data_IF_663463395743
#
_entry.id   IF_663463395743
#
_cell.length_a   1.000
_cell.length_b   1.000
_cell.length_c   1.000
_cell.angle_alpha   90.00
_cell.angle_beta   90.00
_cell.angle_gamma   90.00
#
_symmetry.space_group_name_H-M   'P 1'
#
loop_
_entity.id
_entity.type
_entity.pdbx_description
1 polymer ?
#
# COMPACT_ATOMS: atom_id res chain seq x y z
N UNK A 1 10.68 24.70 28.98
CA UNK A 1 11.75 23.95 28.50
C UNK A 1 11.14 22.55 28.12
N UNK A 2 10.58 22.13 28.35
CA UNK A 2 9.54 21.23 28.16
C UNK A 2 8.87 20.78 26.58
N UNK A 3 8.86 22.32 26.20
CA UNK A 3 8.37 22.36 24.46
C UNK A 3 8.92 21.27 23.89
N UNK A 4 10.13 20.81 23.82
CA UNK A 4 11.08 20.07 22.51
C UNK A 4 11.01 19.07 23.20
N UNK A 5 10.31 18.49 23.53
CA UNK A 5 9.62 16.91 23.63
C UNK A 5 8.48 16.75 22.62
N UNK A 6 7.80 17.93 22.82
CA UNK A 6 6.72 17.78 22.04
C UNK A 6 6.84 17.53 20.58
N UNK A 7 7.76 18.35 19.78
CA UNK A 7 8.76 18.62 18.71
C UNK A 7 9.11 17.09 18.57
N UNK A 8 10.13 16.33 19.58
CA UNK A 8 10.33 15.28 19.18
C UNK A 8 9.25 14.10 18.37
N UNK A 9 8.05 14.23 19.35
CA UNK A 9 7.35 12.95 18.87
C UNK A 9 6.69 13.53 17.86
N UNK A 10 6.57 14.57 17.19
CA UNK A 10 6.21 14.90 15.54
C UNK A 10 7.35 14.51 14.63
N UNK A 11 8.29 14.20 15.09
CA UNK A 11 9.14 13.92 14.19
C UNK A 11 9.57 12.48 13.73
N UNK A 12 9.02 12.04 14.39
CA UNK A 12 8.97 10.32 14.54
C UNK A 12 8.18 9.72 13.73
N UNK A 13 7.03 10.69 13.39
CA UNK A 13 5.67 9.98 12.74
C UNK A 13 6.04 9.83 11.45
N UNK A 14 5.93 8.27 11.00
CA UNK A 14 6.39 8.27 9.75
C UNK A 14 4.81 7.13 9.16
N UNK A 15 3.39 8.16 9.52
CA UNK A 15 2.15 8.20 8.64
C UNK A 15 1.96 8.81 7.88
N UNK A 16 1.57 8.11 6.83
CA UNK A 16 1.24 8.77 5.78
C UNK A 16 -0.43 9.52 6.09
N UNK A 17 -0.63 10.72 5.15
CA UNK A 17 -2.15 11.29 5.43
C UNK A 17 -3.09 10.64 5.39
N UNK A 18 -3.89 10.82 5.85
CA UNK A 18 -5.69 10.16 5.94
C UNK A 18 -5.94 10.30 4.80
N UNK A 19 -6.40 9.44 3.78
CA UNK A 19 -7.33 9.98 2.68
C UNK A 19 -8.54 8.60 2.65
N UNK A 20 -9.64 9.27 2.76
CA UNK A 20 -10.61 8.66 2.82
C UNK A 20 -10.96 7.79 0.97
N UNK A 21 -10.98 6.11 1.69
CA UNK A 21 -11.00 5.39 0.77
C UNK A 21 -12.29 4.66 1.18
N UNK A 22 -13.08 4.66 -0.19
CA UNK A 22 -14.35 3.75 -0.27
C UNK A 22 -15.07 3.26 -1.80
N UNK A 23 -14.49 2.39 -2.00
CA UNK A 23 -14.85 1.56 -3.63
C UNK A 23 -15.25 0.61 -3.47
N UNK A 24 -15.62 0.28 -4.70
CA UNK A 24 -15.78 -1.24 -5.47
C UNK A 24 -15.28 -1.76 -6.32
N UNK A 25 -14.59 -2.95 -6.50
CA UNK A 25 -13.91 -3.69 -8.25
C UNK A 25 -14.76 -4.47 -8.20
N UNK A 26 -15.15 -4.38 -9.20
CA UNK A 26 -16.12 -6.03 -10.17
C UNK A 26 -15.30 -6.39 -10.92
N UNK A 27 -14.74 -7.56 -10.16
CA UNK A 27 -13.71 -8.26 -11.19
C UNK A 27 -13.90 -8.96 -12.11
N UNK A 28 -15.48 -8.62 -13.04
CA UNK A 28 -15.81 -9.43 -13.99
C UNK A 28 -15.78 -8.58 -14.61
N UNK A 29 -15.67 -7.21 -14.55
CA UNK A 29 -15.07 -5.94 -15.58
C UNK A 29 -13.64 -6.35 -16.65
N UNK A 30 -13.66 -5.76 -17.77
CA UNK A 30 -12.12 -6.08 -18.31
C UNK A 30 -11.33 -5.17 -17.67
N UNK A 31 -11.81 -4.17 -16.85
CA UNK A 31 -10.86 -3.66 -16.61
C UNK A 31 -9.84 -3.86 -15.06
N UNK A 32 -10.49 -4.85 -14.77
CA UNK A 32 -9.78 -5.64 -13.83
C UNK A 32 -9.26 -7.01 -13.66
N UNK A 33 -9.36 -7.17 -15.52
CA UNK A 33 -8.80 -8.65 -16.00
C UNK A 33 -7.47 -8.84 -14.95
N UNK A 34 -6.88 -8.23 -14.58
CA UNK A 34 -5.56 -8.65 -13.51
C UNK A 34 -5.75 -9.09 -12.85
N UNK A 35 -7.04 -8.72 -12.51
CA UNK A 35 -7.40 -9.72 -10.71
C UNK A 35 -7.53 -11.09 -10.95
N UNK A 36 -7.70 -11.72 -11.91
CA UNK A 36 -8.38 -13.00 -12.10
C UNK A 36 -7.94 -14.39 -11.50
N UNK A 37 -6.53 -14.23 -11.38
CA UNK A 37 -5.69 -14.96 -10.83
C UNK A 37 -4.85 -14.83 -9.74
N UNK A 38 -4.90 -15.75 -8.72
CA UNK A 38 -4.36 -15.49 -7.48
C UNK A 38 -2.43 -15.32 -7.74
N UNK A 39 -2.13 -14.25 -7.11
CA UNK A 39 -1.05 -13.65 -7.15
C UNK A 39 -0.77 -12.25 -8.24
N UNK A 40 -1.64 -12.35 -8.91
CA UNK A 40 -1.84 -10.97 -9.83
C UNK A 40 -2.04 -10.19 -9.01
N UNK A 41 -2.14 -8.40 -9.85
CA UNK A 41 -2.14 -7.23 -8.44
C UNK A 41 -2.33 -6.38 -10.02
N UNK A 42 -3.39 -5.63 -9.18
CA UNK A 42 -3.27 -4.35 -10.48
C UNK A 42 -3.26 -2.98 -9.42
N UNK A 43 -2.87 -1.78 -10.56
CA UNK A 43 -2.34 -0.12 -9.45
C UNK A 43 -3.72 0.45 -10.05
N UNK A 44 -3.91 1.32 -9.15
CA UNK A 44 -5.26 1.93 -8.71
C UNK A 44 -4.65 3.32 -8.83
N UNK A 45 -5.36 4.42 -8.93
CA UNK A 45 -5.37 5.78 -8.50
C UNK A 45 -6.83 5.86 -7.16
N UNK A 46 -6.10 6.92 -5.81
CA UNK A 46 -6.63 6.88 -4.52
C UNK A 46 -5.59 7.03 -3.53
N UNK A 47 -6.36 6.97 -2.42
CA UNK A 47 -5.56 6.71 -1.22
C UNK A 47 -4.58 8.23 -1.21
N UNK A 48 -3.51 7.90 -0.86
CA UNK A 48 -2.48 9.09 -0.67
C UNK A 48 -1.54 9.69 -2.41
N UNK A 49 -0.84 8.22 -2.08
CA UNK A 49 0.25 7.99 -3.81
C UNK A 49 -0.45 6.81 -4.43
N UNK A 50 -1.66 6.34 -4.46
CA UNK A 50 -1.90 4.93 -5.47
C UNK A 50 -2.68 3.65 -4.50
N UNK A 51 -2.67 3.17 -5.30
CA UNK A 51 -3.36 1.92 -4.39
C UNK A 51 -3.02 0.56 -5.15
N UNK A 52 -2.48 -0.39 -4.55
CA UNK A 52 -1.83 -1.84 -5.05
C UNK A 52 -3.03 -2.67 -3.92
N UNK A 53 -3.67 -3.40 -5.61
CA UNK A 53 -4.52 -4.73 -5.28
C UNK A 53 -3.80 -5.71 -5.45
N UNK A 54 -3.73 -6.47 -4.55
CA UNK A 54 -3.21 -7.75 -4.89
C UNK A 54 -4.19 -8.72 -4.29
N UNK A 55 -3.99 -9.79 -5.22
CA UNK A 55 -4.71 -10.90 -5.09
C UNK A 55 -4.20 -12.49 -4.43
N UNK A 56 -3.96 -12.17 -2.85
CA UNK A 56 -3.08 -13.02 -2.28
C UNK A 56 -3.44 -14.92 -2.49
N UNK A 57 -4.81 -15.17 -2.20
CA UNK A 57 -5.34 -16.53 -2.55
C UNK A 57 -6.81 -16.24 -3.82
N UNK A 58 -7.16 -17.21 -4.27
CA UNK A 58 -8.91 -16.80 -5.31
C UNK A 58 -10.10 -16.19 -4.12
N UNK A 59 -9.23 -16.37 -2.85
CA UNK A 59 -10.82 -15.30 -1.81
C UNK A 59 -10.18 -14.30 -1.27
N UNK A 60 -9.44 -14.33 -1.01
CA UNK A 60 -7.81 -13.81 -0.64
C UNK A 60 -7.16 -12.09 -0.87
N UNK A 61 -7.49 -11.10 -0.62
CA UNK A 61 -6.64 -9.86 -1.33
C UNK A 61 -5.98 -8.83 0.00
N UNK A 62 -5.32 -8.33 -0.67
CA UNK A 62 -4.23 -7.54 0.07
C UNK A 62 -4.29 -5.82 -0.83
N UNK A 63 -4.70 -4.79 -0.02
CA UNK A 63 -4.88 -3.95 -0.47
C UNK A 63 -3.90 -2.92 0.44
N UNK A 64 -3.17 -1.84 -0.73
CA UNK A 64 -1.90 -1.47 0.31
C UNK A 64 -1.98 0.46 -0.62
N UNK A 65 -1.73 1.37 0.16
CA UNK A 65 -1.19 2.26 -0.49
C UNK A 65 0.21 2.11 -0.87
N UNK A 66 0.33 3.29 -1.79
CA UNK A 66 1.88 3.45 -1.95
C UNK A 66 2.78 3.70 -1.95
N UNK A 67 1.70 4.97 -0.88
CA UNK A 67 3.07 5.81 -0.04
C UNK A 67 3.95 4.72 0.78
N UNK A 68 5.18 5.51 0.46
CA UNK A 68 6.66 4.60 0.95
C UNK A 68 6.49 5.28 2.38
N UNK A 69 6.69 4.42 3.46
CA UNK A 69 6.13 4.46 4.94
C UNK A 69 7.83 5.44 5.66
N UNK A 70 8.78 5.44 4.47
CA UNK A 70 10.30 6.20 5.17
C UNK A 70 10.13 7.58 4.44
N UNK A 71 9.98 8.46 5.44
CA UNK A 71 10.20 10.33 5.00
C UNK A 71 8.81 10.33 4.18
N UNK A 72 7.56 10.35 4.89
CA UNK A 72 7.02 10.51 4.27
C UNK A 72 6.53 11.41 3.43
N UNK A 73 7.21 12.92 3.82
CA UNK A 73 7.06 13.99 3.64
C UNK A 73 7.94 14.41 2.18
N UNK A 74 8.23 13.11 1.70
CA UNK A 74 8.88 13.24 0.23
C UNK A 74 7.83 12.93 -0.82
N UNK A 75 6.71 12.41 0.18
CA UNK A 75 5.31 11.64 -1.10
C UNK A 75 5.63 10.51 -2.12
N UNK A 76 6.64 9.46 -1.86
CA UNK A 76 7.30 8.67 -2.47
C UNK A 76 6.64 7.40 -2.50
N UNK A 77 6.49 6.82 -4.22
CA UNK A 77 5.44 6.14 -4.27
C UNK A 77 6.60 4.40 -4.52
N UNK A 78 5.93 3.59 -4.16
CA UNK A 78 6.37 2.07 -4.15
C UNK A 78 6.12 1.21 -5.90
N UNK A 79 7.03 0.59 -6.16
CA UNK A 79 6.68 -0.03 -7.37
C UNK A 79 6.46 -1.63 -7.14
N UNK A 80 5.78 -2.57 -8.09
CA UNK A 80 6.09 -3.92 -7.94
C UNK A 80 7.24 -4.23 -8.23
N UNK A 81 8.39 -4.84 -8.22
CA UNK A 81 9.39 -5.92 -8.68
C UNK A 81 8.99 -6.98 -9.83
N UNK A 82 9.78 -7.34 -10.47
CA UNK A 82 10.03 -8.11 -11.49
C UNK A 82 9.47 -9.81 -11.01
N UNK A 83 9.67 -9.63 -9.80
CA UNK A 83 9.17 -11.06 -8.75
C UNK A 83 7.76 -10.89 -8.54
N UNK A 84 7.02 -10.57 -8.79
CA UNK A 84 5.54 -9.82 -8.35
C UNK A 84 5.38 -9.68 -6.62
N UNK A 85 6.29 -10.00 -5.95
CA UNK A 85 5.81 -9.90 -4.54
C UNK A 85 6.64 -8.69 -3.94
N UNK A 86 7.98 -8.24 -4.45
CA UNK A 86 8.95 -7.45 -3.29
C UNK A 86 7.69 -5.77 -4.19
N UNK A 87 7.97 -4.69 -3.33
CA UNK A 87 7.88 -3.54 -3.32
C UNK A 87 9.00 -2.34 -2.81
N UNK A 88 9.27 -1.88 -3.88
CA UNK A 88 10.36 -0.97 -3.91
C UNK A 88 10.18 0.35 -3.85
N UNK A 89 11.13 1.36 -3.09
CA UNK A 89 10.75 2.92 -3.52
C UNK A 89 11.28 3.20 -5.07
N UNK A 90 9.92 3.68 -5.73
CA UNK A 90 9.95 3.83 -7.28
C UNK A 90 11.19 5.19 -7.51
N UNK A 91 11.16 6.54 -6.21
CA UNK A 91 11.92 7.42 -7.09
C UNK A 91 13.01 7.55 -6.70
N UNK A 92 13.58 6.12 -6.02
CA UNK A 92 15.30 6.29 -5.44
C UNK A 92 14.93 7.22 -3.92
N UNK A 93 14.16 7.13 -3.44
CA UNK A 93 13.93 8.31 -1.71
C UNK A 93 14.61 7.78 -0.77
N UNK A 94 14.53 6.32 -1.03
CA UNK A 94 15.54 4.82 -0.19
C UNK A 94 15.23 3.61 -0.86
N UNK A 95 16.33 2.82 0.34
CA UNK A 95 16.90 1.10 -0.51
C UNK A 95 15.69 0.75 0.46
N UNK A 96 14.53 0.92 1.09
CA UNK A 96 13.61 0.19 1.33
C UNK A 96 13.00 -0.24 0.54
N UNK A 97 12.37 -1.54 1.20
CA UNK A 97 11.59 -2.21 0.44
C UNK A 97 10.46 -3.45 1.31
N UNK A 98 9.07 -3.24 0.53
CA UNK A 98 8.51 -3.88 1.58
C UNK A 98 7.48 -5.26 1.00
N UNK A 99 6.73 -6.11 1.68
CA UNK A 99 6.28 -7.37 0.84
C UNK A 99 4.72 -7.34 0.48
N UNK A 100 4.81 -7.43 -0.65
CA UNK A 100 3.43 -7.21 -1.36
C UNK A 100 2.02 -8.20 -0.67
N UNK A 101 2.45 -9.23 -0.01
CA UNK A 101 1.80 -10.13 0.59
C UNK A 101 1.18 -9.46 1.83
N UNK A 102 2.02 -8.48 2.53
CA UNK A 102 0.96 -8.10 3.76
C UNK A 102 1.19 -6.73 4.14
N UNK A 103 2.18 -5.89 3.14
CA UNK A 103 2.90 -4.70 3.29
C UNK A 103 3.68 -4.73 4.13
N UNK A 104 4.68 -5.52 5.07
CA UNK A 104 5.59 -6.05 6.04
C UNK A 104 7.12 -5.04 5.13
N UNK A 105 7.92 -4.84 6.01
CA UNK A 105 9.01 -3.84 5.91
C UNK A 105 9.86 -5.37 5.43
N UNK A 106 10.49 -5.56 4.32
CA UNK A 106 11.85 -6.71 3.94
C UNK A 106 13.28 -6.49 4.57
N UNK A 107 13.56 -4.66 3.67
CA UNK A 107 14.63 -3.99 4.05
C UNK A 107 14.37 -2.39 4.39
N UNK A 108 14.90 -2.07 5.56
CA UNK A 108 15.20 -0.56 5.83
C UNK A 108 15.64 0.24 5.05
N UNK A 109 15.57 1.53 4.66
CA UNK A 109 15.58 1.92 6.60
C UNK A 109 14.18 2.18 7.09
N UNK A 110 12.89 1.61 6.25
CA UNK A 110 11.92 2.09 6.52
C UNK A 110 11.82 1.02 7.63
N UNK A 111 10.77 1.98 8.90
CA UNK A 111 10.65 1.00 10.09
C UNK A 111 9.25 0.36 10.21
N UNK A 112 8.00 0.81 9.34
CA UNK A 112 6.83 0.98 9.44
C UNK A 112 6.30 0.13 7.91
N UNK A 113 5.21 -0.65 8.45
CA UNK A 113 4.65 -1.30 7.07
C UNK A 113 3.92 -0.41 6.34
N UNK A 114 3.75 -0.67 5.00
CA UNK A 114 2.78 0.27 4.62
C UNK A 114 1.67 0.19 4.68
N UNK A 115 0.81 1.06 4.28
CA UNK A 115 -0.79 1.23 5.07
C UNK A 115 -1.51 0.22 4.07
N UNK A 116 -2.53 -0.52 4.94
CA UNK A 116 -3.27 -1.96 4.51
C UNK A 116 -4.75 -0.90 4.58
N UNK A 117 -5.24 -0.74 3.46
CA UNK A 117 -6.96 -0.92 3.89
C UNK A 117 -7.69 -2.14 3.94
N UNK A 118 -8.92 -2.06 4.61
CA UNK A 118 -10.09 -3.01 4.69
C UNK A 118 -10.51 -3.57 3.75
N UNK A 119 -10.94 -4.88 3.38
CA UNK A 119 -11.78 -5.35 1.96
C UNK A 119 -12.76 -6.31 2.17
N UNK A 120 -13.93 -6.33 1.60
CA UNK A 120 -14.37 -7.17 2.02
C UNK A 120 -14.92 -7.64 0.69
N UNK A 121 -14.96 -9.08 0.68
CA UNK A 121 -15.01 -10.17 -0.90
C UNK A 121 -16.08 -10.79 -0.64
N UNK A 122 -17.15 -10.11 -1.80
CA UNK A 122 -18.72 -10.96 -1.94
C UNK A 122 -18.67 -11.27 -3.51
N UNK A 123 -17.97 -12.29 -4.06
CA UNK A 123 -17.92 -12.27 -5.47
C UNK A 123 -18.71 -11.98 -6.38
N UNK A 124 -18.98 -11.34 -7.67
CA UNK A 124 -17.32 -10.78 -8.00
C UNK A 124 -16.99 -9.78 -7.68
N UNK A 125 -17.59 -8.92 -5.98
CA UNK A 125 -17.59 -7.27 -5.71
C UNK A 125 -16.37 -7.82 -4.94
N UNK A 126 -15.21 -6.91 -4.70
CA UNK A 126 -14.31 -6.66 -4.09
C UNK A 126 -14.42 -5.30 -3.45
N UNK A 127 -14.75 -4.57 -2.21
CA UNK A 127 -15.14 -3.76 -1.45
C UNK A 127 -13.96 -3.15 -0.60
N UNK A 128 -13.43 -2.41 -0.88
CA UNK A 128 -11.93 -1.37 -0.16
C UNK A 128 -12.68 -0.38 0.54
N UNK A 129 -11.82 0.01 1.69
CA UNK A 129 -12.40 0.89 2.44
C UNK A 129 -11.43 1.31 3.59
N UNK A 130 -11.16 2.32 4.12
CA UNK A 130 -9.99 2.91 5.67
C UNK A 130 -11.02 1.75 6.55
#
# INVERSE_FOLDING_TARGET
AFLLIQSTCDQNNQNIPYVPVNFDINLNLPAYNSLNFPGEHLILQGGSQGIIVYRYTIDEFVVLDRHATFDVALNCKVTVGSDGITLSDADDCSESQWLILDGSVMQGPATLSLHRYRVNWNPPILHVYN
#
